data_IF_763961953020
#
_entry.id   IF_763961953020
#
_cell.length_a   1.000
_cell.length_b   1.000
_cell.length_c   1.000
_cell.angle_alpha   90.00
_cell.angle_beta   90.00
_cell.angle_gamma   90.00
#
_symmetry.space_group_name_H-M   'P 1'
#
loop_
_entity.id
_entity.type
_entity.pdbx_description
1 polymer ?
#
# COMPACT_ATOMS: atom_id res chain seq x y z
N UNK A 1 -35.51 -20.77 -10.38
CA UNK A 1 -36.21 -19.89 -9.95
C UNK A 1 -35.34 -18.75 -9.10
N UNK A 2 -35.86 -17.63 -9.44
CA UNK A 2 -34.47 -16.96 -8.57
C UNK A 2 -34.01 -17.39 -7.26
N UNK A 3 -34.56 -18.17 -6.34
CA UNK A 3 -34.11 -18.54 -5.35
C UNK A 3 -33.59 -20.07 -5.25
N UNK A 4 -33.75 -20.63 -6.34
CA UNK A 4 -32.61 -21.46 -6.57
C UNK A 4 -31.65 -21.24 -7.20
N UNK A 5 -30.71 -20.02 -7.86
CA UNK A 5 -30.03 -19.73 -8.49
C UNK A 5 -29.33 -19.29 -6.97
N UNK A 6 -30.00 -18.38 -6.57
CA UNK A 6 -29.45 -18.09 -4.85
C UNK A 6 -28.41 -18.85 -4.00
N UNK A 7 -29.84 -20.28 -3.83
CA UNK A 7 -29.09 -21.41 -3.52
C UNK A 7 -27.90 -21.73 -3.62
N UNK A 8 -27.75 -22.31 -5.14
CA UNK A 8 -26.79 -22.50 -5.79
C UNK A 8 -25.53 -21.46 -5.53
N UNK A 9 -25.94 -20.17 -5.74
CA UNK A 9 -24.37 -19.50 -5.03
C UNK A 9 -23.91 -19.27 -3.96
N UNK A 10 -24.59 -19.74 -3.13
CA UNK A 10 -24.38 -19.99 -1.59
C UNK A 10 -23.48 -21.00 -1.99
N UNK A 11 -23.71 -22.07 -2.07
CA UNK A 11 -23.13 -23.47 -2.52
C UNK A 11 -22.14 -22.98 -2.82
N UNK A 12 -21.43 -22.66 -4.10
CA UNK A 12 -20.55 -21.97 -4.81
C UNK A 12 -19.12 -21.45 -3.77
N UNK A 13 -19.87 -20.16 -3.45
CA UNK A 13 -19.48 -19.86 -2.39
C UNK A 13 -18.47 -20.29 -0.95
N UNK A 14 -19.26 -21.74 -0.36
CA UNK A 14 -18.80 -22.10 0.36
C UNK A 14 -17.81 -23.27 -0.12
N UNK A 15 -18.15 -23.58 -1.26
CA UNK A 15 -17.23 -24.02 -1.92
C UNK A 15 -15.70 -23.67 -2.71
N UNK A 16 -15.45 -22.01 -2.54
CA UNK A 16 -14.80 -21.54 -2.61
C UNK A 16 -14.09 -20.78 -4.35
N UNK A 17 -15.37 -21.37 -4.85
CA UNK A 17 -16.21 -21.15 -6.30
C UNK A 17 -16.47 -19.95 -6.73
N UNK A 18 -16.02 -18.72 -6.20
CA UNK A 18 -16.06 -17.16 -6.19
C UNK A 18 -16.76 -17.14 -7.51
N UNK A 19 -16.09 -17.28 -8.97
CA UNK A 19 -16.16 -16.73 -10.00
C UNK A 19 -17.56 -17.13 -10.21
N UNK A 20 -18.02 -18.20 -9.74
CA UNK A 20 -19.36 -19.01 -10.37
C UNK A 20 -20.51 -18.45 -9.36
N UNK A 21 -19.79 -18.13 -8.08
CA UNK A 21 -21.41 -17.38 -7.15
C UNK A 21 -21.18 -16.12 -7.76
N UNK A 22 -20.65 -15.36 -8.20
CA UNK A 22 -20.69 -14.02 -9.04
C UNK A 22 -21.85 -14.31 -9.95
N UNK A 23 -21.55 -15.10 -11.05
CA UNK A 23 -21.96 -15.18 -12.03
C UNK A 23 -23.63 -15.87 -11.46
N UNK A 24 -23.93 -17.11 -10.79
CA UNK A 24 -24.64 -17.41 -9.91
C UNK A 24 -26.17 -16.43 -9.42
N UNK A 25 -25.12 -15.34 -8.63
CA UNK A 25 -25.85 -14.37 -8.31
C UNK A 25 -26.23 -13.33 -9.20
N UNK A 26 -25.43 -12.99 -10.20
CA UNK A 26 -26.05 -11.84 -11.38
C UNK A 26 -26.68 -12.68 -12.14
N UNK A 27 -27.13 -13.63 -12.31
CA UNK A 27 -28.31 -14.12 -13.15
C UNK A 27 -29.91 -14.33 -12.58
N UNK A 28 -29.30 -14.52 -10.95
CA UNK A 28 -30.25 -14.50 -10.34
C UNK A 28 -31.09 -12.88 -9.88
N UNK A 29 -30.30 -11.91 -9.81
CA UNK A 29 -30.51 -10.57 -10.00
C UNK A 29 -31.14 -10.32 -11.07
N UNK A 30 -30.69 -10.71 -12.23
CA UNK A 30 -31.30 -10.40 -13.55
C UNK A 30 -32.95 -11.07 -13.56
N UNK A 31 -33.49 -11.96 -12.86
CA UNK A 31 -34.77 -12.54 -12.40
C UNK A 31 -35.37 -11.57 -11.27
N UNK A 32 -34.43 -11.30 -10.13
CA UNK A 32 -34.95 -10.68 -9.15
C UNK A 32 -34.23 -9.09 -8.95
N UNK A 33 -34.22 -8.27 -9.71
CA UNK A 33 -33.05 -6.85 -9.49
C UNK A 33 -33.53 -5.90 -8.35
N UNK A 34 -34.24 -6.17 -7.73
CA UNK A 34 -34.54 -5.01 -6.55
C UNK A 34 -34.33 -6.09 -5.09
N UNK A 35 -33.88 -7.47 -5.38
CA UNK A 35 -33.43 -7.97 -4.36
C UNK A 35 -31.70 -7.44 -3.88
N UNK A 36 -32.03 -6.70 -2.21
CA UNK A 36 -30.93 -6.30 -1.85
C UNK A 36 -29.96 -6.86 -1.20
N UNK A 37 -30.41 -8.28 -0.71
CA UNK A 37 -29.48 -9.23 -0.53
C UNK A 37 -28.49 -10.19 -1.04
N UNK A 38 -29.30 -10.05 -2.53
CA UNK A 38 -28.32 -10.39 -3.74
C UNK A 38 -27.08 -9.81 -4.25
N UNK A 39 -27.39 -8.57 -4.19
CA UNK A 39 -26.47 -7.80 -3.81
C UNK A 39 -25.36 -7.94 -2.90
N UNK A 40 -25.95 -7.92 -1.99
CA UNK A 40 -24.97 -7.60 -0.50
C UNK A 40 -24.21 -9.25 -0.88
N UNK A 41 -24.52 -10.28 -1.43
CA UNK A 41 -23.83 -11.61 -1.25
C UNK A 41 -22.90 -11.61 -2.33
N UNK A 42 -23.49 -10.52 -3.88
CA UNK A 42 -22.42 -10.77 -4.55
C UNK A 42 -21.38 -9.89 -4.72
N UNK A 43 -21.48 -8.92 -3.58
CA UNK A 43 -20.63 -8.43 -3.24
C UNK A 43 -19.57 -8.50 -2.46
N UNK A 44 -20.12 -10.06 -1.64
CA UNK A 44 -18.79 -10.46 -0.88
C UNK A 44 -17.95 -11.57 -1.81
N UNK A 45 -18.86 -12.52 -2.78
CA UNK A 45 -18.21 -12.76 -3.58
C UNK A 45 -17.00 -12.05 -4.40
N UNK A 46 -17.35 -10.76 -5.08
CA UNK A 46 -16.26 -10.28 -5.69
C UNK A 46 -15.45 -9.18 -4.62
N UNK A 47 -15.76 -9.45 -3.34
CA UNK A 47 -14.20 -9.14 -2.43
C UNK A 47 -13.46 -10.16 -2.25
N UNK A 48 -14.09 -11.37 -2.20
CA UNK A 48 -12.86 -12.56 -2.42
C UNK A 48 -12.16 -12.67 -3.49
N UNK A 49 -12.58 -11.99 -4.88
CA UNK A 49 -12.11 -12.46 -5.89
C UNK A 49 -11.48 -10.95 -6.40
N UNK A 50 -11.17 -10.10 -5.20
CA UNK A 50 -10.33 -8.94 -5.38
C UNK A 50 -10.90 -7.68 -6.44
N UNK A 51 -12.01 -8.29 -6.74
CA UNK A 51 -13.14 -7.49 -8.06
C UNK A 51 -13.67 -6.28 -6.90
N UNK A 52 -12.83 -4.99 -6.10
CA UNK A 52 -13.46 -4.36 -5.14
C UNK A 52 -14.32 -2.99 -5.94
N UNK A 53 -14.21 -2.44 -6.95
CA UNK A 53 -15.07 -1.62 -7.31
C UNK A 53 -16.38 -2.12 -7.63
N UNK A 54 -16.69 -3.53 -8.40
CA UNK A 54 -17.69 -4.14 -8.41
C UNK A 54 -18.50 -4.62 -7.12
N UNK A 55 -17.83 -4.90 -5.82
CA UNK A 55 -18.04 -4.68 -4.68
C UNK A 55 -18.45 -3.96 -4.05
N UNK A 56 -18.23 -2.79 -4.33
CA UNK A 56 -18.54 -1.48 -3.86
C UNK A 56 -19.65 -0.85 -4.35
N UNK A 57 -19.76 -1.27 -5.57
CA UNK A 57 -20.88 -0.64 -6.43
C UNK A 57 -22.56 -1.63 -6.38
N UNK A 58 -22.09 -2.83 -5.90
CA UNK A 58 -23.25 -3.95 -5.69
C UNK A 58 -23.61 -3.63 -3.81
N UNK A 59 -22.96 -3.48 -3.19
CA UNK A 59 -22.88 -2.81 -1.27
C UNK A 59 -23.84 -1.40 -1.49
N UNK A 60 -23.48 -0.58 -1.94
CA UNK A 60 -24.21 0.71 -2.35
C UNK A 60 -25.62 0.46 -2.77
N UNK A 61 -25.14 0.01 -3.85
CA UNK A 61 -27.03 -1.00 -4.44
C UNK A 61 -28.35 -1.52 -3.45
N UNK A 62 -26.99 -2.75 -2.89
CA UNK A 62 -28.10 -3.09 -1.39
C UNK A 62 -28.18 -2.21 -0.59
N UNK A 63 -27.29 -1.20 0.10
CA UNK A 63 -28.13 -0.06 1.01
C UNK A 63 -29.07 1.06 0.39
N UNK A 64 -28.95 1.14 -0.82
CA UNK A 64 -30.39 2.11 -1.39
C UNK A 64 -31.47 1.19 -1.58
N UNK A 65 -31.18 -0.03 -1.76
CA UNK A 65 -32.64 -1.00 -2.18
C UNK A 65 -33.20 -0.97 -0.28
N UNK A 66 -32.10 -1.60 0.69
CA UNK A 66 -32.73 -1.61 1.88
C UNK A 66 -31.61 -1.27 3.06
N UNK A 67 -31.86 -0.12 3.93
CA UNK A 67 -30.94 0.67 4.15
C UNK A 67 -30.59 -0.03 5.66
N UNK A 68 -30.84 -1.12 5.87
CA UNK A 68 -31.31 -2.08 6.92
C UNK A 68 -30.45 -3.24 7.26
N UNK A 69 -29.81 -3.23 6.14
CA UNK A 69 -28.90 -4.90 5.83
C UNK A 69 -27.40 -4.01 5.95
N UNK A 70 -27.13 -4.75 7.37
CA UNK A 70 -25.49 -4.41 8.04
C UNK A 70 -24.85 -5.21 7.12
N UNK A 71 -25.26 -6.46 6.75
CA UNK A 71 -23.79 -6.77 5.67
C UNK A 71 -23.15 -5.92 4.89
N UNK A 72 -24.35 -5.29 3.59
CA UNK A 72 -23.57 -4.13 2.77
C UNK A 72 -22.67 -3.36 3.71
N UNK A 73 -23.12 -2.61 4.39
CA UNK A 73 -21.80 -1.48 5.09
C UNK A 73 -21.17 -2.42 5.57
N UNK A 74 -20.73 -3.59 6.30
CA UNK A 74 -19.54 -4.30 6.12
C UNK A 74 -18.85 -4.66 4.85
N UNK A 75 -19.71 -4.82 3.63
CA UNK A 75 -18.78 -5.06 2.33
C UNK A 75 -18.66 -3.75 1.66
N UNK A 76 -19.04 -2.50 2.21
CA UNK A 76 -18.83 -1.23 1.82
C UNK A 76 -17.46 -0.63 2.41
N UNK A 77 -17.25 -0.99 3.75
CA UNK A 77 -16.30 -0.84 4.28
C UNK A 77 -14.82 -1.50 4.09
N UNK A 78 -14.97 -2.79 3.32
CA UNK A 78 -13.89 -3.29 3.44
C UNK A 78 -12.65 -2.48 2.21
N UNK A 79 -13.76 -2.01 0.99
CA UNK A 79 -12.92 -1.36 0.24
C UNK A 79 -12.71 0.54 1.32
N UNK A 80 -12.69 0.71 1.87
CA UNK A 80 -12.40 1.80 2.35
C UNK A 80 -10.56 1.27 3.11
N UNK A 81 -10.38 0.31 3.11
CA UNK A 81 -9.65 -0.21 3.62
C UNK A 81 -8.50 -0.95 2.55
N UNK A 82 -8.52 -1.22 1.49
CA UNK A 82 -8.25 -2.43 0.29
C UNK A 82 -8.28 -1.44 -1.23
N UNK A 83 -9.04 -0.36 -1.44
CA UNK A 83 -8.93 0.62 -2.40
C UNK A 83 -7.56 1.68 -2.47
N UNK A 84 -6.96 2.44 -3.31
CA UNK A 84 -6.10 2.85 -3.52
C UNK A 84 -6.72 4.50 -3.79
N UNK A 85 -7.74 4.18 -4.13
CA UNK A 85 -8.66 5.17 -4.65
C UNK A 85 -9.54 6.41 -4.69
N UNK A 86 -9.93 6.76 -2.95
CA UNK A 86 -10.70 7.70 -2.35
C UNK A 86 -9.61 7.36 -0.81
N UNK A 87 -9.49 8.73 -0.66
CA UNK A 87 -8.97 9.40 0.94
C UNK A 87 -10.28 10.07 1.32
N UNK A 88 -10.80 9.37 2.39
CA UNK A 88 -12.08 10.41 3.02
C UNK A 88 -11.65 11.08 4.39
N UNK A 89 -11.41 12.31 4.59
CA UNK A 89 -10.93 13.05 5.73
C UNK A 89 -12.41 13.15 6.56
N UNK A 90 -12.62 13.06 7.67
CA UNK A 90 -13.83 13.30 8.44
C UNK A 90 -13.22 14.03 9.45
N UNK A 91 -13.65 15.65 9.49
CA UNK A 91 -13.22 16.86 10.19
C UNK A 91 -14.42 17.05 11.32
N UNK A 92 -14.21 16.95 12.63
CA UNK A 92 -15.10 16.35 13.77
C UNK A 92 -14.57 18.15 14.76
N UNK A 93 -15.77 19.29 14.05
CA UNK A 93 -16.00 20.46 15.18
C UNK A 93 -17.22 20.36 15.80
N UNK A 94 -16.63 20.54 17.08
CA UNK A 94 -17.79 20.51 18.12
C UNK A 94 -18.75 21.82 18.56
N UNK A 95 -19.92 21.90 18.32
CA UNK A 95 -20.60 23.36 18.83
C UNK A 95 -20.40 24.22 17.73
N UNK A 96 -19.97 23.97 16.32
CA UNK A 96 -19.73 24.83 15.21
C UNK A 96 -21.14 24.25 14.36
N UNK A 97 -21.67 25.49 13.46
CA UNK A 97 -23.02 25.33 12.53
C UNK A 97 -21.92 24.52 11.22
N UNK A 98 -22.54 23.93 10.21
CA UNK A 98 -21.81 23.26 9.31
C UNK A 98 -21.55 24.16 8.36
N UNK A 99 -22.49 25.68 7.99
CA UNK A 99 -22.19 26.71 7.25
C UNK A 99 -21.29 27.55 7.72
N UNK A 100 -20.12 27.26 8.97
CA UNK A 100 -19.13 28.19 9.38
C UNK A 100 -18.02 27.16 9.37
N UNK A 101 -18.06 26.12 8.64
CA UNK A 101 -17.44 25.22 8.28
C UNK A 101 -17.01 25.33 6.47
N UNK A 102 -15.46 25.81 6.04
CA UNK A 102 -15.81 25.69 4.61
C UNK A 102 -14.16 24.77 4.51
N UNK A 103 -14.58 23.78 3.41
CA UNK A 103 -13.71 22.55 3.34
C UNK A 103 -13.13 22.81 1.34
N UNK A 104 -12.14 23.11 1.45
CA UNK A 104 -11.03 23.17 0.01
C UNK A 104 -10.73 22.29 -0.41
N UNK A 105 -10.51 21.34 -1.91
CA UNK A 105 -9.70 20.52 -2.02
C UNK A 105 -9.01 21.19 -2.95
N UNK A 106 -7.62 21.99 -3.14
CA UNK A 106 -6.53 21.95 -3.86
C UNK A 106 -5.30 20.87 -4.28
N UNK A 107 -4.85 21.16 -5.40
CA UNK A 107 -3.60 19.73 -6.22
C UNK A 107 -2.73 19.57 -5.30
N UNK A 108 -2.34 20.19 -4.23
CA UNK A 108 -1.53 20.30 -3.24
C UNK A 108 -1.89 20.36 -1.53
N UNK A 109 -3.34 20.93 -1.44
CA UNK A 109 -3.42 21.04 -0.33
C UNK A 109 -4.87 21.03 0.18
N UNK A 110 -5.24 20.21 1.03
CA UNK A 110 -6.35 20.70 1.81
C UNK A 110 -6.27 21.88 2.60
N UNK A 111 -7.33 22.59 2.42
CA UNK A 111 -7.80 23.97 2.94
C UNK A 111 -8.99 23.73 3.78
N UNK A 112 -9.16 23.28 5.44
CA UNK A 112 -10.04 23.38 6.39
C UNK A 112 -10.01 24.97 7.22
N UNK A 113 -11.18 25.52 6.95
CA UNK A 113 -11.24 26.92 7.89
C UNK A 113 -13.02 26.92 8.53
N UNK A 114 -12.69 26.90 9.54
CA UNK A 114 -13.55 26.99 11.07
C UNK A 114 -13.71 28.11 11.61
N UNK A 115 -15.05 29.03 11.06
CA UNK A 115 -15.14 30.36 11.76
C UNK A 115 -16.06 30.16 12.96
N UNK A 116 -15.29 30.29 14.08
CA UNK A 116 -15.66 30.08 15.45
C UNK A 116 -16.38 31.28 15.79
N UNK A 117 -17.64 31.48 16.44
CA UNK A 117 -18.17 32.67 16.78
C UNK A 117 -17.48 33.01 18.08
N UNK A 118 -16.95 34.58 17.63
CA UNK A 118 -16.61 34.92 19.06
C UNK A 118 -14.69 34.56 19.32
N UNK A 119 -13.97 34.13 18.45
CA UNK A 119 -12.79 33.16 18.27
C UNK A 119 -12.51 33.80 17.06
N UNK A 120 -10.87 33.67 17.10
CA UNK A 120 -10.81 33.44 15.65
C UNK A 120 -10.62 32.52 15.10
N UNK A 121 -10.91 32.68 13.96
CA UNK A 121 -11.26 31.57 12.96
C UNK A 121 -9.85 30.52 13.10
N UNK A 122 -10.28 29.44 12.80
CA UNK A 122 -9.22 27.72 13.13
C UNK A 122 -8.80 27.75 11.46
N UNK A 123 -7.06 27.71 10.88
CA UNK A 123 -7.19 27.64 9.30
C UNK A 123 -6.38 26.28 9.94
N UNK A 124 -6.45 24.83 8.97
CA UNK A 124 -5.94 23.81 9.12
C UNK A 124 -6.12 23.29 7.34
N UNK A 125 -4.51 23.58 7.21
CA UNK A 125 -4.08 23.71 5.84
C UNK A 125 -2.65 22.33 5.67
N UNK A 126 -3.17 21.08 5.79
CA UNK A 126 -2.45 19.77 5.44
C UNK A 126 -1.61 20.12 4.16
N UNK A 127 -0.69 19.92 3.67
CA UNK A 127 0.06 19.24 2.32
C UNK A 127 -0.53 17.54 2.30
N UNK A 128 -1.12 17.31 1.01
CA UNK A 128 -1.64 16.13 0.95
C UNK A 128 -0.27 14.85 0.08
N UNK A 129 0.62 15.81 -0.61
CA UNK A 129 1.59 15.25 -0.87
C UNK A 129 2.88 16.36 -0.16
N UNK A 130 3.67 15.07 0.45
CA UNK A 130 5.25 15.59 1.01
C UNK A 130 5.97 15.48 -0.32
N UNK A 131 6.97 16.26 -0.77
CA UNK A 131 8.09 15.71 -1.34
C UNK A 131 8.44 14.55 -0.53
N UNK A 132 8.96 13.52 -1.22
CA UNK A 132 9.47 12.07 -1.08
C UNK A 132 10.80 13.24 -0.92
N UNK A 133 11.34 13.14 0.55
CA UNK A 133 12.54 13.69 0.49
C UNK A 133 13.89 12.46 0.42
N UNK A 134 14.21 12.96 -0.81
CA UNK A 134 15.89 12.29 -0.86
C UNK A 134 16.15 12.30 0.45
N UNK A 135 16.46 11.53 1.17
CA UNK A 135 17.35 11.46 2.72
C UNK A 135 18.55 11.24 1.66
N UNK A 136 18.98 12.39 2.05
CA UNK A 136 20.50 12.65 1.99
C UNK A 136 21.46 12.00 2.84
N UNK A 137 21.43 10.91 2.48
CA UNK A 137 22.26 9.49 2.85
C UNK A 137 23.72 10.30 3.26
N UNK A 138 23.91 10.51 4.06
CA UNK A 138 25.64 10.88 4.99
C UNK A 138 26.20 10.01 5.71
N UNK A 139 27.61 10.06 5.56
CA UNK A 139 28.21 9.06 5.94
C UNK A 139 28.72 7.72 5.47
N UNK A 140 28.37 6.35 6.17
CA UNK A 140 28.32 4.79 6.03
C UNK A 140 27.56 4.93 5.36
N UNK A 141 26.05 5.34 5.49
CA UNK A 141 25.06 4.89 4.49
C UNK A 141 25.51 5.50 2.96
N UNK A 142 25.86 6.60 2.87
CA UNK A 142 25.59 7.08 1.55
C UNK A 142 27.03 5.96 0.78
N UNK A 143 28.26 5.48 1.21
CA UNK A 143 29.03 5.03 1.02
C UNK A 143 28.63 3.70 0.69
N UNK A 144 27.84 2.89 1.51
CA UNK A 144 27.47 1.11 1.37
C UNK A 144 26.19 1.62 0.10
N UNK A 145 25.50 2.68 0.08
CA UNK A 145 24.75 2.68 -1.14
C UNK A 145 25.58 3.12 -2.73
N UNK A 146 26.53 3.94 -2.46
CA UNK A 146 27.72 3.84 -3.82
C UNK A 146 28.05 2.16 -4.44
N UNK A 147 28.58 1.60 -3.02
CA UNK A 147 29.21 0.43 -3.68
C UNK A 147 27.89 -0.34 -3.86
N UNK A 148 26.67 -0.20 -3.19
CA UNK A 148 25.43 -1.60 -3.76
C UNK A 148 25.71 -0.89 -5.41
N UNK A 149 25.43 -0.20 -5.11
CA UNK A 149 24.95 0.97 -7.07
C UNK A 149 26.42 0.46 -8.29
N UNK A 150 26.97 0.52 -7.53
CA UNK A 150 28.54 -0.29 -8.45
C UNK A 150 28.45 -1.69 -8.76
N UNK A 151 28.16 -2.54 -7.52
CA UNK A 151 28.13 -4.01 -7.72
C UNK A 151 27.06 -4.62 -8.33
N UNK A 152 26.06 -3.59 -8.29
CA UNK A 152 24.61 -4.13 -9.24
C UNK A 152 25.30 -3.80 -10.64
N UNK A 153 25.25 -2.60 -10.86
CA UNK A 153 25.36 -2.09 -12.20
C UNK A 153 27.18 -2.81 -12.98
N UNK A 154 27.91 -3.79 -12.24
CA UNK A 154 28.95 -4.51 -12.32
C UNK A 154 29.24 -5.56 -13.62
N UNK A 155 29.80 -5.51 -14.25
CA UNK A 155 30.55 -6.70 -14.89
C UNK A 155 31.33 -8.08 -13.95
N UNK A 156 31.29 -9.15 -14.67
CA UNK A 156 31.22 -10.24 -13.74
C UNK A 156 33.23 -10.26 -13.24
N UNK A 157 34.01 -9.60 -13.98
CA UNK A 157 35.53 -9.39 -13.39
C UNK A 157 35.49 -8.62 -11.89
N UNK A 158 34.57 -7.15 -12.40
CA UNK A 158 34.38 -6.10 -10.95
C UNK A 158 34.07 -6.95 -10.31
N UNK A 159 32.67 -7.52 -10.06
CA UNK A 159 32.48 -8.14 -9.08
C UNK A 159 33.03 -9.24 -8.27
N UNK A 160 33.68 -9.91 -9.54
CA UNK A 160 35.08 -10.56 -8.48
C UNK A 160 36.38 -10.31 -7.87
N UNK A 161 36.80 -8.75 -8.00
CA UNK A 161 37.34 -8.08 -7.83
C UNK A 161 37.12 -7.60 -6.33
N UNK A 162 35.98 -6.76 -6.26
CA UNK A 162 34.80 -6.68 -5.36
C UNK A 162 34.94 -7.82 -4.30
N UNK A 163 34.42 -9.08 -4.29
CA UNK A 163 34.62 -10.18 -3.65
C UNK A 163 35.57 -10.75 -2.62
N UNK A 164 36.39 -10.55 -4.02
CA UNK A 164 38.05 -11.16 -3.34
C UNK A 164 38.77 -10.29 -2.62
N UNK A 165 38.78 -8.77 -2.64
CA UNK A 165 39.51 -8.10 -1.95
C UNK A 165 38.16 -7.87 -0.48
N UNK A 166 37.19 -7.72 -0.68
CA UNK A 166 36.72 -7.50 0.25
C UNK A 166 36.80 -9.19 1.12
N UNK A 167 36.48 -10.16 0.94
CA UNK A 167 36.42 -11.04 1.88
C UNK A 167 38.15 -11.33 2.44
N UNK A 168 39.31 -11.36 1.55
CA UNK A 168 40.54 -11.68 1.78
C UNK A 168 41.30 -10.22 3.03
N UNK A 169 40.61 -8.83 2.75
CA UNK A 169 40.69 -8.14 3.34
C UNK A 169 39.72 -7.86 5.12
N UNK A 170 39.03 -8.92 5.14
CA UNK A 170 37.89 -8.87 6.32
C UNK A 170 37.60 -7.58 5.88
N UNK A 171 37.08 -7.08 5.21
CA UNK A 171 35.55 -6.08 4.67
C UNK A 171 36.58 -4.94 5.04
N UNK A 172 37.55 -4.32 5.15
CA UNK A 172 38.48 -3.22 5.21
C UNK A 172 38.71 -2.54 3.87
N UNK A 173 39.02 -3.31 2.43
CA UNK A 173 39.50 -2.83 1.98
C UNK A 173 38.87 -3.49 0.42
N UNK A 174 38.22 -2.44 -0.53
CA UNK A 174 36.77 -2.48 -1.93
C UNK A 174 37.77 -2.34 -3.14
N UNK A 175 37.92 -3.66 -4.02
CA UNK A 175 38.91 -2.92 -5.17
C UNK A 175 37.67 -3.69 -6.98
N UNK A 176 37.66 -2.81 -7.87
CA UNK A 176 36.91 -2.72 -8.71
C UNK A 176 37.91 -3.49 -9.64
N UNK A 177 38.90 -3.35 -9.62
CA UNK A 177 40.19 -4.11 -10.51
C UNK A 177 40.59 -5.45 -10.28
N UNK A 178 39.95 -6.06 -11.09
CA UNK A 178 40.65 -7.52 -11.38
C UNK A 178 42.31 -7.89 -12.07
N UNK A 179 42.66 -7.06 -12.29
CA UNK A 179 43.98 -7.26 -13.27
C UNK A 179 44.72 -7.00 -11.62
N UNK A 180 44.14 -6.09 -11.10
CA UNK A 180 45.21 -5.70 -9.64
C UNK A 180 45.12 -6.56 -8.37
N UNK A 181 43.80 -7.14 -8.50
CA UNK A 181 43.84 -8.04 -6.99
C UNK A 181 43.42 -9.57 -7.24
N UNK A 182 43.55 -9.99 -9.03
CA UNK A 182 43.60 -11.09 -9.16
C UNK A 182 44.71 -12.37 -9.10
N UNK A 183 45.88 -11.82 -9.18
CA UNK A 183 46.80 -12.47 -8.91
C UNK A 183 47.48 -12.29 -7.24
N UNK A 184 47.27 -11.49 -6.56
CA UNK A 184 48.11 -10.83 -4.90
C UNK A 184 46.65 -11.08 -4.11
N UNK A 185 47.54 -11.27 -2.76
CA UNK A 185 46.28 -11.37 -1.95
C UNK A 185 46.34 -10.29 -1.36
N UNK A 186 44.82 -9.76 -0.81
CA UNK A 186 44.73 -8.31 -0.46
C UNK A 186 44.77 -8.14 1.06
N UNK A 187 45.38 -7.19 1.62
CA UNK A 187 45.98 -7.20 3.14
C UNK A 187 44.91 -6.33 3.64
N UNK A 188 44.29 -6.63 4.91
CA UNK A 188 43.15 -5.48 5.48
C UNK A 188 43.73 -4.23 5.65
N UNK A 189 43.63 -3.25 5.40
CA UNK A 189 44.19 -2.01 6.16
C UNK A 189 42.60 -1.16 6.96
N UNK A 190 42.51 -1.65 8.22
CA UNK A 190 41.57 -0.92 9.07
C UNK A 190 41.56 0.44 9.20
N UNK A 191 40.47 1.05 8.96
CA UNK A 191 40.36 2.54 9.22
C UNK A 191 41.35 3.21 10.70
N UNK A 192 41.65 4.23 10.38
CA UNK A 192 42.42 5.30 11.49
C UNK A 192 41.74 5.00 12.87
N UNK A 193 42.22 4.93 13.92
CA UNK A 193 41.94 4.59 15.37
C UNK A 193 41.22 2.67 15.61
N UNK A 194 41.39 2.08 14.40
CA UNK A 194 40.31 0.54 14.64
C UNK A 194 41.54 -0.24 14.42
N UNK A 195 41.60 -1.48 14.96
CA UNK A 195 42.97 -2.89 15.00
C UNK A 195 41.97 -3.99 14.78
N UNK A 196 42.28 -4.02 13.23
CA UNK A 196 42.22 -5.57 12.84
C UNK A 196 42.47 -6.56 14.08
N UNK A 197 41.38 -7.74 14.18
CA UNK A 197 41.22 -8.80 15.19
C UNK A 197 41.15 -9.95 14.14
N UNK A 198 42.09 -11.06 14.20
CA UNK A 198 41.63 -12.05 13.72
C UNK A 198 41.16 -13.10 14.85
N UNK A 199 39.73 -13.27 14.04
CA UNK A 199 38.82 -14.19 14.57
C UNK A 199 39.19 -15.77 13.86
N UNK A 200 39.66 -16.82 15.14
CA UNK A 200 39.89 -18.05 14.90
C UNK A 200 38.77 -18.78 15.72
N UNK A 201 38.27 -19.62 14.54
CA UNK A 201 37.07 -20.35 14.71
C UNK A 201 37.52 -22.08 15.54
#
# INVERSE_FOLDING_TARGET
>A
MATDLEKRAKEAFVDDNFDLAVDLYTQALDMDPNNANLYADRAQANIKLDNFTEAVADANKAIELDPSIAKAYLRKGHDYYNSSTEVVLTIFAKGIPANNVSVDFGEQMLSVIIDIPGEETYHFQPRLFGKEKEEKLDGDAALNKLFQDIYRDADEDVKRAMNKSFIESNGTVLSTNWKDVGSKKVEGSPPEGLELKKWEY
#
